data_IF_603129221487
#
_entry.id   IF_603129221487
#
_cell.length_a   1.000
_cell.length_b   1.000
_cell.length_c   1.000
_cell.angle_alpha   90.00
_cell.angle_beta   90.00
_cell.angle_gamma   90.00
#
_symmetry.space_group_name_H-M   'P 1'
#
loop_
_entity.id
_entity.type
_entity.pdbx_description
1 polymer ?
#
# COMPACT_ATOMS: atom_id res chain seq x y z
N UNK A 1 3.15 -5.42 -6.05
CA UNK A 1 3.41 -3.99 -6.36
C UNK A 1 4.29 -3.28 -6.86
N UNK A 2 3.79 -2.53 -7.82
CA UNK A 2 4.56 -1.81 -8.96
C UNK A 2 4.39 -0.37 -8.79
N UNK A 3 5.25 0.47 -8.96
CA UNK A 3 5.38 1.75 -9.24
C UNK A 3 4.83 2.24 -10.87
N UNK A 4 3.98 2.85 -11.06
CA UNK A 4 3.17 3.45 -12.31
C UNK A 4 4.08 4.67 -12.49
N UNK A 5 4.11 5.75 -11.28
CA UNK A 5 4.70 6.77 -12.19
C UNK A 5 5.14 7.10 -10.54
N UNK A 6 5.90 8.97 -10.48
CA UNK A 6 6.40 9.20 -9.22
C UNK A 6 5.37 9.54 -8.00
N UNK A 7 4.25 9.24 -8.26
CA UNK A 7 2.94 9.80 -7.24
C UNK A 7 2.05 8.66 -7.63
N UNK A 8 2.32 7.26 -7.82
CA UNK A 8 0.89 6.38 -8.17
C UNK A 8 1.69 4.81 -8.00
N UNK A 9 0.94 4.23 -6.93
CA UNK A 9 1.56 2.94 -7.31
C UNK A 9 0.05 1.74 -7.46
N UNK A 10 0.52 0.47 -8.16
CA UNK A 10 -0.46 -0.56 -7.97
C UNK A 10 0.12 -1.40 -7.13
N UNK A 11 -0.75 -1.80 -6.20
CA UNK A 11 -0.66 -2.55 -4.91
C UNK A 11 -1.70 -3.77 -5.61
N UNK A 12 -0.40 -5.27 -5.55
CA UNK A 12 -1.16 -6.30 -6.00
C UNK A 12 -0.43 -7.24 -4.95
N UNK A 13 -1.47 -7.91 -4.08
CA UNK A 13 -1.09 -9.13 -2.99
C UNK A 13 -1.64 -10.39 -3.52
N UNK A 14 -1.24 -11.75 -2.66
CA UNK A 14 -2.43 -12.36 -2.08
C UNK A 14 -3.37 -12.52 -1.16
N UNK A 15 -4.32 -12.67 -1.83
CA UNK A 15 -5.84 -12.58 -0.80
C UNK A 15 -5.47 -13.74 -0.25
N UNK A 16 -6.46 -13.65 0.79
CA UNK A 16 -6.76 -15.38 1.57
C UNK A 16 -8.29 -15.55 1.10
N UNK A 17 -8.59 -16.62 0.98
CA UNK A 17 -9.49 -17.31 0.75
C UNK A 17 -11.14 -17.07 1.73
N UNK A 18 -10.74 -16.79 2.75
CA UNK A 18 -11.34 -17.08 3.82
C UNK A 18 -11.64 -15.50 3.95
N UNK A 19 -10.96 -14.38 3.49
CA UNK A 19 -11.22 -13.09 3.69
C UNK A 19 -12.32 -12.50 2.27
N UNK A 20 -13.47 -11.46 3.11
CA UNK A 20 -14.43 -10.94 2.47
C UNK A 20 -13.88 -9.86 1.51
N UNK A 21 -12.54 -9.11 2.44
CA UNK A 21 -11.84 -7.77 1.82
C UNK A 21 -10.57 -7.46 2.66
N UNK A 22 -9.78 -6.14 2.21
CA UNK A 22 -8.81 -6.25 3.02
C UNK A 22 -8.41 -4.72 3.32
N UNK A 23 -7.97 -4.38 4.46
CA UNK A 23 -8.08 -2.82 4.96
C UNK A 23 -6.27 -2.50 4.55
N UNK A 24 -6.50 -1.32 3.49
CA UNK A 24 -5.05 -0.54 3.18
C UNK A 24 -3.98 -0.37 4.80
N UNK A 25 -3.47 -0.41 4.91
CA UNK A 25 -2.57 0.48 6.16
C UNK A 25 -1.33 1.37 5.03
N UNK A 26 -1.41 2.54 5.32
CA UNK A 26 -0.53 3.39 4.75
C UNK A 26 0.37 4.57 6.06
N UNK A 27 2.26 4.50 5.76
CA UNK A 27 2.77 4.81 6.89
C UNK A 27 2.91 6.61 5.78
N UNK A 28 3.66 7.13 6.49
CA UNK A 28 4.36 8.41 5.98
C UNK A 28 5.91 7.78 6.31
N UNK A 29 6.84 7.54 6.02
CA UNK A 29 8.37 7.32 6.63
C UNK A 29 9.12 8.19 6.27
N UNK A 30 8.73 9.13 5.21
CA UNK A 30 10.01 10.58 5.11
C UNK A 30 10.33 10.77 6.24
N UNK A 31 10.06 11.30 7.84
CA UNK A 31 10.08 11.38 8.91
C UNK A 31 10.92 10.30 10.04
N UNK A 32 11.63 9.14 8.86
CA UNK A 32 12.25 8.21 9.66
C UNK A 32 11.54 7.22 10.18
N UNK A 33 9.78 6.43 9.78
CA UNK A 33 9.04 5.77 9.82
C UNK A 33 7.98 6.46 11.79
N UNK A 34 8.47 7.43 12.01
CA UNK A 34 8.15 7.84 13.22
C UNK A 34 6.49 8.23 13.31
N UNK A 35 5.80 8.44 11.89
CA UNK A 35 4.05 8.53 11.92
C UNK A 35 3.64 7.14 12.18
N UNK A 36 2.40 7.10 12.52
CA UNK A 36 1.85 5.43 12.90
C UNK A 36 1.61 5.51 11.96
N UNK A 37 1.28 3.95 11.04
CA UNK A 37 0.83 3.63 10.13
C UNK A 37 -0.88 3.86 10.14
N UNK A 38 -1.85 4.38 9.09
CA UNK A 38 -3.23 4.98 9.46
C UNK A 38 -3.58 3.97 8.27
N UNK A 39 -4.82 3.29 8.64
CA UNK A 39 -5.48 2.40 8.31
C UNK A 39 -7.15 3.56 7.51
N UNK A 40 -6.84 2.95 5.79
CA UNK A 40 -7.80 3.26 5.10
C UNK A 40 -9.27 2.64 5.42
N UNK A 41 -10.47 3.87 5.32
CA UNK A 41 -11.44 3.70 5.77
C UNK A 41 -12.32 3.08 4.74
N UNK A 42 -11.97 2.54 4.08
CA UNK A 42 -12.83 1.86 3.05
C UNK A 42 -12.42 0.66 3.03
N UNK A 43 -13.37 -0.67 2.34
CA UNK A 43 -12.40 -2.18 2.52
C UNK A 43 -12.25 -2.28 1.08
N UNK A 44 -11.27 -2.74 0.66
CA UNK A 44 -10.76 -3.34 -0.66
C UNK A 44 -11.19 -4.74 -1.13
N UNK A 45 -12.22 -5.47 -1.75
CA UNK A 45 -12.88 -6.70 -1.78
C UNK A 45 -12.00 -7.35 -2.75
N UNK A 46 -11.46 -6.86 -3.76
CA UNK A 46 -9.84 -7.35 -4.86
C UNK A 46 -8.58 -7.51 -3.98
N UNK A 47 -8.13 -8.06 -4.45
CA UNK A 47 -6.51 -8.28 -3.74
C UNK A 47 -5.51 -7.12 -4.51
N UNK A 48 -6.17 -6.52 -5.19
CA UNK A 48 -5.43 -5.11 -6.19
C UNK A 48 -5.74 -4.08 -5.96
N UNK A 49 -5.12 -3.07 -6.01
CA UNK A 49 -5.66 -1.59 -5.56
C UNK A 49 -4.55 -0.52 -6.10
N UNK A 50 -4.96 0.15 -6.30
CA UNK A 50 -4.10 1.39 -7.23
C UNK A 50 -4.48 3.05 -6.05
N UNK A 51 -3.51 3.45 -5.86
CA UNK A 51 -3.53 4.89 -4.38
C UNK A 51 -2.10 5.75 -5.32
N UNK A 52 -3.03 7.05 -5.57
CA UNK A 52 -2.72 7.87 -6.00
C UNK A 52 -1.99 9.07 -5.13
N UNK A 53 -1.76 10.37 -5.89
CA UNK A 53 -1.56 11.68 -5.22
C UNK A 53 -0.37 11.46 -3.77
N UNK A 54 0.89 10.46 -4.22
CA UNK A 54 1.42 10.12 -3.18
C UNK A 54 2.78 11.46 -3.18
N UNK A 55 2.08 12.81 -2.82
CA UNK A 55 3.54 13.39 -2.84
C UNK A 55 4.84 13.52 -1.46
N UNK A 56 5.39 13.87 -1.82
CA UNK A 56 6.50 14.28 -2.85
C UNK A 56 7.17 13.32 -3.49
N UNK A 57 6.54 11.97 -2.99
CA UNK A 57 6.66 10.54 -4.11
C UNK A 57 6.30 9.21 -3.52
N UNK A 58 6.43 8.65 -4.20
CA UNK A 58 5.69 6.73 -3.71
C UNK A 58 6.79 6.68 -2.47
N UNK A 59 8.21 6.58 -2.77
CA UNK A 59 9.21 5.98 -1.66
C UNK A 59 9.30 6.96 -0.51
N UNK A 60 8.05 7.63 -0.02
CA UNK A 60 8.10 8.58 0.86
C UNK A 60 7.04 7.47 1.48
N UNK A 61 6.34 6.85 1.13
CA UNK A 61 4.98 5.96 1.92
C UNK A 61 5.32 4.38 1.80
N UNK A 62 5.19 3.99 2.72
CA UNK A 62 5.34 2.14 3.34
C UNK A 62 3.25 1.78 3.06
N UNK A 63 3.45 0.40 2.51
CA UNK A 63 2.27 0.14 2.36
C UNK A 63 2.08 -1.37 3.10
N UNK A 64 0.86 -1.86 3.45
CA UNK A 64 0.78 -3.05 3.84
C UNK A 64 -0.86 -3.46 4.01
N UNK A 65 -1.00 -4.25 3.80
CA UNK A 65 -2.70 -5.20 4.33
C UNK A 65 -2.87 -5.95 4.91
N UNK A 66 -4.48 -5.76 6.15
CA UNK A 66 -5.12 -6.97 6.69
C UNK A 66 -5.99 -7.76 5.96
N UNK A 67 -6.27 -8.20 6.19
CA UNK A 67 -7.33 -9.40 5.72
C UNK A 67 -8.66 -9.37 6.89
N UNK A 68 -10.00 -8.97 6.21
CA UNK A 68 -10.89 -8.84 7.29
C UNK A 68 -12.08 -9.37 6.67
N UNK A 69 -12.57 -10.17 7.66
CA UNK A 69 -13.80 -10.67 7.48
C UNK A 69 -14.54 -10.99 8.81
N UNK A 70 -15.98 -10.15 8.26
CA UNK A 70 -17.10 -9.24 9.73
C UNK A 70 -16.62 -8.39 10.56
N UNK A 71 -16.51 -8.42 11.70
CA UNK A 71 -15.77 -8.08 12.76
C UNK A 71 -13.98 -8.32 12.78
N UNK A 72 -13.57 -9.29 12.24
CA UNK A 72 -12.27 -10.25 12.41
C UNK A 72 -11.30 -9.35 11.38
N UNK A 73 -9.83 -9.35 12.01
CA UNK A 73 -8.88 -8.63 11.20
C UNK A 73 -8.09 -9.38 11.32
N UNK A 74 -7.07 -9.53 10.54
CA UNK A 74 -5.62 -10.53 10.91
C UNK A 74 -4.64 -9.21 11.25
N UNK A 75 -3.47 -10.05 11.40
CA UNK A 75 -2.00 -9.16 11.49
C UNK A 75 -1.73 -8.85 10.05
N UNK A 76 -1.08 -7.88 10.18
CA UNK A 76 -0.21 -6.85 9.09
C UNK A 76 0.44 -7.89 8.22
N UNK A 77 -0.07 -8.02 6.80
CA UNK A 77 1.30 -8.16 6.19
C UNK A 77 2.57 -7.72 6.61
N UNK A 78 3.97 -8.31 6.02
CA UNK A 78 4.50 -7.01 5.82
C UNK A 78 5.14 -5.76 5.00
N UNK A 79 4.49 -4.92 5.46
CA UNK A 79 4.82 -3.57 5.03
C UNK A 79 5.90 -2.98 4.12
N UNK A 80 5.64 -2.99 2.55
CA UNK A 80 6.89 -2.43 1.31
C UNK A 80 6.56 -1.08 1.28
N UNK A 81 7.65 -0.29 1.37
CA UNK A 81 7.85 1.20 0.35
C UNK A 81 8.50 0.40 -0.80
N UNK A 82 7.74 1.59 -1.88
CA UNK A 82 7.67 1.48 -3.04
C UNK A 82 9.08 1.94 -3.30
N UNK A 83 9.57 1.08 -4.59
CA UNK A 83 11.13 1.32 -5.14
C UNK A 83 10.92 3.14 -5.58
N UNK A 84 11.64 3.67 -6.06
CA UNK A 84 11.78 4.96 -6.63
C UNK A 84 11.63 4.77 -8.19
N UNK A 85 10.73 5.80 -8.96
CA UNK A 85 10.58 5.16 -10.28
C UNK A 85 12.05 5.92 -10.68
N UNK A 86 12.95 4.96 -11.64
CA UNK A 86 14.11 5.06 -12.30
C UNK A 86 13.77 5.88 -13.39
N UNK A 87 14.09 6.87 -13.79
CA UNK A 87 14.05 8.10 -15.05
C UNK A 87 14.23 6.59 -16.59
N UNK A 88 13.67 7.43 -16.81
CA UNK A 88 13.29 6.33 -18.83
C UNK A 88 15.08 6.49 -19.17
N UNK A 89 15.61 5.70 -19.51
CA UNK A 89 16.96 5.89 -19.58
C UNK A 89 17.42 7.24 -20.93
N UNK A 90 18.01 7.86 -20.94
CA UNK A 90 18.48 8.85 -21.80
C UNK A 90 18.90 8.05 -23.75
N UNK A 91 17.59 8.28 -24.73
CA UNK A 91 18.14 7.51 -25.99
C UNK A 91 18.88 8.79 -26.25
#
# INVERSE_FOLDING_TARGET
>A
MTTVDPTTVQLDWNGANSAAGHRLWVTNVKDGGTTPPEADTSIIEDPHHSVAFLFPGVWNFEFCVTAVNGSSESDKSICVVPSRPVPPAAR
#
